data_IF_938099088670
#
_entry.id   IF_938099088670
#
_cell.length_a   1.000
_cell.length_b   1.000
_cell.length_c   1.000
_cell.angle_alpha   90.00
_cell.angle_beta   90.00
_cell.angle_gamma   90.00
#
_symmetry.space_group_name_H-M   'P 1'
#
loop_
_entity.id
_entity.type
_entity.pdbx_description
1 polymer ?
#
# COMPACT_ATOMS: atom_id res chain seq x y z
N UNK A 1 -6.99 19.73 1.61
CA UNK A 1 -6.74 18.48 0.28
C UNK A 1 -4.79 18.20 0.11
N UNK A 2 -4.03 18.61 0.45
CA UNK A 2 -2.59 18.39 0.32
C UNK A 2 -2.44 17.47 1.49
N UNK A 3 -2.78 18.15 2.76
CA UNK A 3 -2.37 17.21 4.05
C UNK A 3 -3.19 15.89 3.93
N UNK A 4 -4.42 15.77 3.61
CA UNK A 4 -5.07 14.55 3.49
C UNK A 4 -4.65 13.72 2.26
N UNK A 5 -4.16 14.37 1.12
CA UNK A 5 -3.08 13.51 0.35
C UNK A 5 -1.96 12.94 0.83
N UNK A 6 -1.18 13.60 1.70
CA UNK A 6 -0.22 13.23 2.08
C UNK A 6 -0.42 12.18 3.36
N UNK A 7 -0.99 12.18 4.26
CA UNK A 7 -1.68 11.24 5.27
C UNK A 7 -2.38 9.80 4.83
N UNK A 8 -2.58 10.18 2.80
CA UNK A 8 -2.92 8.89 3.03
C UNK A 8 -1.85 8.29 1.98
N UNK A 9 -1.26 8.89 1.31
CA UNK A 9 0.23 8.18 0.77
C UNK A 9 1.18 7.76 2.19
N UNK A 10 1.11 8.28 3.34
CA UNK A 10 1.71 8.11 4.61
C UNK A 10 1.41 6.59 5.02
N UNK A 11 -0.09 6.82 4.98
CA UNK A 11 -0.76 5.30 5.21
C UNK A 11 -0.58 4.40 4.75
N UNK A 12 -0.86 4.67 3.38
CA UNK A 12 -0.53 3.48 2.08
C UNK A 12 0.98 2.93 2.29
N UNK A 13 1.98 4.03 2.74
CA UNK A 13 3.39 3.27 2.80
C UNK A 13 3.17 2.48 4.06
N UNK A 14 3.22 3.35 4.97
CA UNK A 14 2.53 2.43 6.30
C UNK A 14 2.19 1.03 6.95
N UNK A 15 0.88 0.36 5.83
CA UNK A 15 0.45 -0.19 5.96
C UNK A 15 1.31 -1.47 4.39
N UNK A 16 1.56 -1.31 4.03
CA UNK A 16 2.36 -1.80 2.79
C UNK A 16 3.72 -2.32 3.68
N UNK A 17 4.19 -1.43 4.34
CA UNK A 17 5.57 -1.87 5.33
C UNK A 17 5.11 -2.96 6.29
N UNK A 18 4.25 -2.42 6.91
CA UNK A 18 4.08 -3.46 8.08
C UNK A 18 3.27 -4.92 7.51
N UNK A 19 2.48 -4.51 6.15
CA UNK A 19 2.57 -6.34 5.75
C UNK A 19 4.08 -7.20 5.52
N UNK A 20 4.62 -6.24 4.60
CA UNK A 20 6.22 -6.80 4.98
C UNK A 20 6.86 -7.47 5.57
N UNK A 21 7.19 -6.72 6.71
CA UNK A 21 7.54 -7.11 8.42
C UNK A 21 6.64 -8.05 8.40
N UNK A 22 5.25 -8.64 8.48
CA UNK A 22 4.78 -9.40 9.18
C UNK A 22 4.97 -11.09 8.14
N UNK A 23 5.28 -10.17 7.19
CA UNK A 23 5.74 -11.70 6.12
C UNK A 23 6.75 -11.81 6.52
N UNK A 24 7.61 -11.27 6.13
CA UNK A 24 9.02 -11.26 6.26
C UNK A 24 9.24 -12.25 7.90
N UNK A 25 8.56 -12.30 9.06
CA UNK A 25 9.02 -12.42 10.29
C UNK A 25 8.54 -14.17 10.27
N UNK A 26 7.05 -14.13 9.23
CA UNK A 26 6.78 -15.35 8.92
C UNK A 26 7.87 -16.58 8.28
N UNK A 27 8.22 -15.73 7.12
CA UNK A 27 9.52 -16.45 6.43
C UNK A 27 11.09 -16.77 7.06
N UNK A 28 11.30 -16.21 8.36
CA UNK A 28 12.15 -16.08 8.71
C UNK A 28 11.93 -17.17 10.03
N UNK A 29 10.99 -17.30 10.58
CA UNK A 29 10.63 -18.20 11.08
C UNK A 29 10.29 -19.53 10.15
N UNK A 30 10.26 -20.05 9.29
CA UNK A 30 10.50 -20.94 8.34
C UNK A 30 8.87 -21.64 8.31
N UNK A 31 7.97 -21.17 9.05
CA UNK A 31 6.65 -21.34 8.63
C UNK A 31 5.95 -20.97 7.12
N UNK A 32 6.72 -20.31 6.03
CA UNK A 32 6.34 -20.22 5.13
C UNK A 32 7.89 -19.74 4.15
N UNK A 33 7.48 -20.69 3.31
CA UNK A 33 8.06 -20.80 1.96
C UNK A 33 8.29 -19.04 1.70
N UNK A 34 9.51 -19.25 1.11
CA UNK A 34 9.71 -17.52 0.25
C UNK A 34 9.33 -17.03 -0.49
N UNK A 35 8.95 -17.70 -1.58
CA UNK A 35 8.39 -18.12 -2.79
C UNK A 35 6.46 -17.65 -2.77
N UNK A 36 5.94 -18.44 -1.72
CA UNK A 36 5.18 -18.31 -0.57
C UNK A 36 4.85 -16.86 -0.24
N UNK A 37 5.91 -16.35 0.46
CA UNK A 37 5.82 -15.13 0.91
C UNK A 37 5.63 -13.74 0.19
N UNK A 38 6.70 -14.09 -0.74
CA UNK A 38 6.53 -12.95 -1.84
C UNK A 38 5.17 -12.96 -2.81
N UNK A 39 4.28 -14.03 -2.53
CA UNK A 39 3.12 -14.70 -3.60
C UNK A 39 2.29 -13.49 -2.43
N UNK A 40 2.00 -13.90 -1.35
CA UNK A 40 1.17 -13.26 -0.11
C UNK A 40 1.11 -11.85 0.02
N UNK A 41 2.48 -11.47 -0.11
CA UNK A 41 2.82 -9.78 -0.33
C UNK A 41 2.14 -9.25 -1.26
N UNK A 42 2.64 -9.52 -2.50
CA UNK A 42 2.09 -9.28 -3.47
C UNK A 42 0.29 -8.99 -3.55
N UNK A 43 -0.41 -9.85 -3.02
CA UNK A 43 -1.46 -10.30 -2.73
C UNK A 43 -2.26 -9.07 -1.79
N UNK A 44 -1.05 -8.69 -0.67
CA UNK A 44 -1.59 -7.83 0.19
C UNK A 44 -1.18 -6.26 -0.06
N UNK A 45 -0.50 -6.07 -0.51
CA UNK A 45 0.00 -4.89 -1.23
C UNK A 45 -1.22 -4.55 -2.32
N UNK A 46 -1.62 -5.32 -2.99
CA UNK A 46 -2.70 -5.32 -4.08
C UNK A 46 -4.10 -4.92 -2.92
N UNK A 47 -4.63 -5.25 -1.88
CA UNK A 47 -5.56 -5.47 -1.05
C UNK A 47 -5.50 -4.17 -0.29
N UNK A 48 -4.63 -3.33 -0.02
CA UNK A 48 -4.33 -2.65 0.84
C UNK A 48 -4.14 -1.17 -0.05
N UNK A 49 -3.75 -1.20 -1.29
CA UNK A 49 -4.03 0.02 -2.66
C UNK A 49 -5.57 -0.17 -2.65
N UNK A 50 -6.30 -1.19 -2.65
CA UNK A 50 -7.23 -1.04 -3.26
C UNK A 50 -8.04 -0.07 -1.95
N UNK A 51 -8.25 -1.27 -1.14
CA UNK A 51 -8.86 0.03 0.14
C UNK A 51 -8.65 1.03 0.34
N UNK A 52 -7.40 1.95 0.22
CA UNK A 52 -7.29 2.59 0.36
C UNK A 52 -7.78 3.64 -0.53
N UNK A 53 -7.28 3.44 -1.86
CA UNK A 53 -8.27 4.12 -2.88
C UNK A 53 -9.87 4.49 -2.75
N UNK A 54 -10.33 2.88 -2.57
CA UNK A 54 -12.26 3.08 -2.01
C UNK A 54 -12.18 4.12 -0.92
N UNK A 55 -11.42 4.11 0.36
CA UNK A 55 -11.38 5.16 1.66
C UNK A 55 -11.01 6.21 0.96
N UNK A 56 -9.96 6.60 0.35
CA UNK A 56 -9.91 7.68 -0.03
C UNK A 56 -10.87 8.49 -1.17
N UNK A 57 -11.45 7.66 -2.13
CA UNK A 57 -12.50 8.21 -2.66
C UNK A 57 -13.84 8.65 -2.02
N UNK A 58 -14.20 7.68 -1.00
CA UNK A 58 -15.23 7.82 0.10
C UNK A 58 -14.96 9.19 0.46
N UNK A 59 -14.09 9.29 1.56
CA UNK A 59 -13.96 10.48 2.03
C UNK A 59 -13.50 11.80 1.90
N UNK A 60 -12.90 11.60 0.46
CA UNK A 60 -12.91 13.00 -0.52
C UNK A 60 -14.14 13.66 -0.89
N UNK A 61 -15.41 12.45 -1.09
CA UNK A 61 -16.22 13.02 -1.26
C UNK A 61 -17.48 13.19 -0.34
N UNK A 62 -17.08 12.67 0.94
CA UNK A 62 -17.58 13.44 2.19
C UNK A 62 -17.04 15.02 2.25
N UNK A 63 -15.71 15.27 2.25
CA UNK A 63 -15.46 16.75 2.84
C UNK A 63 -15.76 17.71 1.16
N UNK A 64 -16.66 16.97 -0.03
CA UNK A 64 -17.39 18.37 -0.49
C UNK A 64 -16.19 18.41 -1.78
N UNK A 65 -15.18 17.39 -2.10
CA UNK A 65 -14.35 17.74 -3.19
C UNK A 65 -14.82 17.02 -4.48
N UNK A 66 -16.13 16.63 -4.62
CA UNK A 66 -16.55 16.34 -5.88
C UNK A 66 -17.60 17.29 -6.31
N UNK A 67 -17.42 18.84 -5.77
CA UNK A 67 -18.60 20.21 -5.72
C UNK A 67 -17.67 20.69 -6.82
N UNK A 68 -16.41 20.25 -7.43
CA UNK A 68 -15.82 21.63 -8.26
C UNK A 68 -14.80 20.56 -9.18
N UNK A 69 -15.18 21.33 -10.35
CA UNK A 69 -14.63 19.87 -11.34
C UNK A 69 -12.84 19.83 -11.19
N UNK A 70 -12.14 21.15 -10.72
CA UNK A 70 -10.92 20.91 -10.51
C UNK A 70 -10.30 20.23 -9.28
N UNK A 71 -11.26 19.88 -8.35
CA UNK A 71 -11.15 19.08 -7.27
C UNK A 71 -11.45 17.64 -7.27
N UNK A 72 -12.03 16.84 -8.22
CA UNK A 72 -12.74 15.97 -8.44
C UNK A 72 -11.55 15.25 -9.29
N UNK A 73 -10.69 16.16 -10.08
CA UNK A 73 -9.68 15.61 -11.22
C UNK A 73 -8.70 15.33 -10.30
N UNK A 74 -8.09 16.35 -9.46
CA UNK A 74 -7.65 15.96 -8.35
C UNK A 74 -7.67 14.95 -7.27
N UNK A 75 -8.40 14.71 -6.97
CA UNK A 75 -9.14 13.49 -5.93
C UNK A 75 -8.63 12.16 -7.05
N UNK A 76 -8.50 12.03 -8.43
CA UNK A 76 -8.47 11.03 -9.53
C UNK A 76 -7.01 10.74 -9.42
N UNK A 77 -6.48 12.05 -9.37
CA UNK A 77 -4.75 12.08 -9.42
C UNK A 77 -4.36 11.52 -8.09
N UNK A 78 -4.80 11.82 -7.11
CA UNK A 78 -4.32 11.72 -5.55
C UNK A 78 -4.58 10.01 -5.60
N UNK A 79 -5.56 9.17 -6.00
CA UNK A 79 -6.05 7.48 -6.21
C UNK A 79 -5.15 7.18 -6.67
N UNK A 80 -4.58 7.79 -7.87
CA UNK A 80 -3.38 6.64 -8.59
C UNK A 80 -1.96 7.16 -8.00
N UNK A 81 -1.85 8.24 -7.26
CA UNK A 81 -0.80 8.72 -6.36
C UNK A 81 -0.50 7.53 -5.28
N UNK A 82 -1.76 7.24 -4.91
CA UNK A 82 -2.20 5.94 -3.45
C UNK A 82 -1.41 4.32 -4.08
N UNK A 83 -2.15 4.26 -5.64
CA UNK A 83 -1.57 2.78 -6.40
C UNK A 83 0.09 3.14 -6.67
N UNK A 84 0.86 4.01 -6.73
CA UNK A 84 2.00 4.17 -7.59
C UNK A 84 2.82 4.25 -6.15
N UNK A 85 2.29 4.79 -4.77
CA UNK A 85 2.92 4.35 -3.54
C UNK A 85 3.21 2.66 -3.12
N UNK A 86 1.94 2.35 -3.00
CA UNK A 86 1.76 0.79 -3.09
C UNK A 86 2.62 0.21 -3.68
N UNK A 87 2.72 0.26 -5.08
CA UNK A 87 3.59 -0.32 -5.71
C UNK A 87 5.29 -0.22 -5.91
N UNK A 88 5.66 0.97 -5.26
CA UNK A 88 6.66 1.33 -4.92
C UNK A 88 7.26 0.31 -3.60
N UNK A 89 6.41 0.44 -2.40
CA UNK A 89 6.38 -0.58 -1.39
C UNK A 89 6.28 -1.98 -1.54
N UNK A 90 5.53 -2.24 -3.16
CA UNK A 90 5.92 -3.91 -3.33
C UNK A 90 7.26 -4.02 -4.02
N UNK A 91 7.56 -3.44 -4.66
CA UNK A 91 8.25 -3.37 -5.53
C UNK A 91 10.14 -3.79 -4.78
N UNK A 92 10.11 -2.75 -3.26
CA UNK A 92 10.68 -2.68 -2.13
C UNK A 92 10.75 -3.80 -1.66
N UNK A 93 9.63 -4.27 -1.51
CA UNK A 93 9.53 -5.66 -0.25
C UNK A 93 9.84 -6.75 -0.95
N UNK A 94 9.67 -6.76 -2.25
CA UNK A 94 10.34 -8.10 -2.90
C UNK A 94 11.68 -8.19 -3.26
N UNK A 95 12.25 -6.69 -3.34
CA UNK A 95 14.01 -7.10 -3.80
C UNK A 95 14.53 -7.56 -1.83
N UNK A 96 13.41 -6.89 -1.09
CA UNK A 96 14.25 -7.22 0.20
C UNK A 96 13.67 -8.22 1.22
N UNK A 97 13.18 -9.29 0.50
CA UNK A 97 13.06 -10.09 0.93
C UNK A 97 13.87 -11.15 0.96
N UNK A 98 14.76 -12.11 2.27
CA UNK A 98 15.13 -12.50 2.35
C UNK A 98 15.10 -13.89 2.85
N UNK A 99 15.73 -15.42 2.34
CA UNK A 99 15.48 -16.34 3.22
C UNK A 99 16.06 -16.43 5.14
N UNK A 100 15.84 -16.68 5.68
CA UNK A 100 16.35 -17.25 7.36
C UNK A 100 18.05 -17.19 6.39
N UNK A 101 19.35 -17.19 7.26
CA UNK A 101 20.38 -17.71 6.97
C UNK A 101 20.31 -18.88 8.10
N UNK A 102 20.77 -19.92 7.02
CA UNK A 102 20.95 -21.51 8.13
C UNK A 102 22.40 -21.61 8.66
N UNK A 103 22.84 -20.75 9.68
CA UNK A 103 24.03 -21.42 10.53
C UNK A 103 24.28 -22.76 10.99
#
# INVERSE_FOLDING_TARGET
MLAYFLIGMVLAAALCFGAYWLIQQKVLEEVLSLDDGKGYFLVACILIGFVLALGGFYTGQTLGFDQQEASSTLMALAILLYIMVTMLTLIFGLVKFREPEHY
#
